data_IF_561041183149
#
_entry.id   IF_561041183149
#
_cell.length_a   1.000
_cell.length_b   1.000
_cell.length_c   1.000
_cell.angle_alpha   90.00
_cell.angle_beta   90.00
_cell.angle_gamma   90.00
#
_symmetry.space_group_name_H-M   'P 1'
#
loop_
_entity.id
_entity.type
_entity.pdbx_description
1 polymer ?
#
# COMPACT_ATOMS: atom_id res chain seq x y z
N UNK A 1 10.55 -11.73 -19.44
CA UNK A 1 9.18 -11.05 -19.72
C UNK A 1 8.02 -11.39 -18.86
N UNK A 2 6.65 -11.04 -18.00
CA UNK A 2 5.65 -11.50 -17.48
C UNK A 2 4.56 -11.57 -18.22
N UNK A 3 3.26 -11.92 -17.77
CA UNK A 3 2.07 -11.93 -18.35
C UNK A 3 1.09 -12.52 -17.73
N UNK A 4 -0.01 -11.97 -16.87
CA UNK A 4 -0.66 -12.10 -16.11
C UNK A 4 -2.05 -11.26 -15.94
N UNK A 5 -3.12 -12.21 -15.48
CA UNK A 5 -4.51 -10.88 -15.31
C UNK A 5 -5.11 -11.46 -13.88
N UNK A 6 -5.37 -10.17 -12.87
CA UNK A 6 -5.96 -10.64 -11.43
C UNK A 6 -7.30 -9.85 -11.45
N UNK A 7 -8.27 -10.55 -11.23
CA UNK A 7 -9.48 -10.17 -11.04
C UNK A 7 -10.17 -9.52 -9.73
N UNK A 8 -10.81 -9.10 -9.77
CA UNK A 8 -11.40 -8.13 -8.96
C UNK A 8 -11.58 -9.12 -7.79
N UNK A 9 -10.89 -8.54 -6.50
CA UNK A 9 -10.93 -9.11 -5.23
C UNK A 9 -10.42 -10.71 -4.43
N UNK A 10 -9.19 -10.87 -6.09
CA UNK A 10 -8.47 -12.13 -5.85
C UNK A 10 -6.94 -10.98 -5.41
N UNK A 11 -5.96 -11.99 -4.39
CA UNK A 11 -4.77 -11.53 -3.94
C UNK A 11 -3.93 -12.31 -4.69
N UNK A 12 -3.30 -11.56 -5.54
CA UNK A 12 -1.75 -12.58 -6.05
C UNK A 12 -0.42 -12.20 -5.51
N UNK A 13 0.34 -13.13 -5.27
CA UNK A 13 1.83 -13.41 -4.85
C UNK A 13 2.77 -13.22 -6.15
N UNK A 14 3.64 -12.27 -5.85
CA UNK A 14 4.78 -12.11 -6.56
C UNK A 14 5.93 -12.67 -6.46
N UNK A 15 6.32 -14.34 -6.26
CA UNK A 15 7.09 -14.72 -5.37
C UNK A 15 8.37 -14.67 -6.12
N UNK A 16 9.46 -14.73 -5.20
CA UNK A 16 10.57 -14.84 -6.11
C UNK A 16 11.85 -14.53 -5.29
N UNK A 17 13.41 -14.72 -5.51
CA UNK A 17 14.29 -13.92 -4.57
C UNK A 17 14.76 -12.50 -5.29
N UNK A 18 15.25 -11.88 -3.94
CA UNK A 18 15.91 -10.71 -4.12
C UNK A 18 16.57 -10.76 -5.77
N UNK A 19 16.13 -9.44 -6.14
CA UNK A 19 16.60 -8.90 -7.72
C UNK A 19 15.73 -9.84 -8.85
N UNK A 20 14.40 -10.28 -8.55
CA UNK A 20 14.02 -11.35 -9.79
C UNK A 20 13.29 -10.10 -10.41
N UNK A 21 13.35 -8.91 -9.72
CA UNK A 21 12.38 -8.41 -10.88
C UNK A 21 11.17 -7.33 -9.98
N UNK A 22 10.61 -8.14 -9.06
CA UNK A 22 9.57 -7.94 -8.13
C UNK A 22 9.26 -6.54 -7.72
N UNK A 23 10.02 -5.79 -6.55
CA UNK A 23 9.58 -4.49 -6.96
C UNK A 23 9.70 -3.62 -8.18
N UNK A 24 10.63 -4.14 -9.04
CA UNK A 24 10.46 -3.35 -10.15
C UNK A 24 8.95 -3.54 -11.21
N UNK A 25 8.49 -4.51 -11.19
CA UNK A 25 7.42 -4.40 -11.54
C UNK A 25 6.29 -3.66 -10.99
N UNK A 26 6.25 -4.09 -9.52
CA UNK A 26 5.60 -3.29 -8.63
C UNK A 26 5.66 -1.85 -9.08
N UNK A 27 6.73 -1.24 -9.26
CA UNK A 27 7.23 0.44 -10.12
C UNK A 27 6.91 0.70 -11.34
N UNK A 28 6.80 0.07 -12.23
CA UNK A 28 5.98 0.10 -13.43
C UNK A 28 3.87 0.11 -13.55
N UNK A 29 3.77 -0.68 -12.55
CA UNK A 29 2.30 -1.33 -12.38
C UNK A 29 1.82 0.58 -11.55
N UNK A 30 2.89 0.54 -10.86
CA UNK A 30 2.53 1.92 -9.66
C UNK A 30 3.13 2.96 -11.26
N UNK A 31 2.86 3.48 -12.06
CA UNK A 31 3.93 4.42 -12.93
C UNK A 31 4.93 4.99 -12.62
N UNK A 32 5.66 4.10 -11.72
CA UNK A 32 6.51 5.25 -11.41
C UNK A 32 7.89 5.14 -11.89
N UNK A 33 8.28 4.29 -12.49
CA UNK A 33 8.86 3.76 -13.81
C UNK A 33 8.29 3.47 -15.12
N UNK A 34 8.85 3.91 -16.09
CA UNK A 34 8.07 3.32 -17.78
C UNK A 34 8.87 2.04 -17.83
N UNK A 35 7.93 0.71 -18.02
CA UNK A 35 8.80 0.08 -18.97
C UNK A 35 9.16 0.08 -19.88
N UNK A 36 9.97 -1.04 -20.38
CA UNK A 36 11.11 -0.86 -21.74
C UNK A 36 10.46 -1.13 -22.84
N UNK A 37 9.36 -2.38 -22.52
CA UNK A 37 8.58 -2.32 -23.47
C UNK A 37 7.24 -3.87 -22.72
N UNK A 38 6.52 -3.92 -23.43
CA UNK A 38 5.16 -4.21 -22.81
C UNK A 38 4.12 -3.01 -22.81
N UNK A 39 2.62 -3.51 -21.91
CA UNK A 39 1.80 -2.81 -21.43
C UNK A 39 1.42 -3.05 -20.03
N UNK A 40 0.96 -2.48 -19.03
CA UNK A 40 -0.43 -3.15 -18.27
C UNK A 40 -1.63 -1.85 -18.24
N UNK A 41 -2.80 -2.69 -17.54
CA UNK A 41 -4.28 -1.96 -17.70
C UNK A 41 -4.20 -1.95 -15.96
N UNK A 42 -4.60 -1.09 -15.23
CA UNK A 42 -5.43 -1.53 -14.10
C UNK A 42 -6.71 -0.58 -13.99
N UNK A 43 -7.86 -1.40 -13.48
CA UNK A 43 -9.13 -0.64 -13.97
C UNK A 43 -9.80 -0.20 -14.77
N UNK A 44 -9.06 -0.91 -16.58
CA UNK A 44 -9.47 -0.33 -18.07
C UNK A 44 -8.53 0.87 -17.81
N UNK A 45 -7.98 1.36 -17.00
CA UNK A 45 -6.59 2.74 -17.11
C UNK A 45 -5.54 2.10 -17.72
N UNK A 46 -4.48 2.34 -19.10
CA UNK A 46 -3.07 2.25 -19.41
C UNK A 46 -2.56 2.88 -18.15
N UNK A 47 -1.54 2.14 -17.68
CA UNK A 47 -0.34 2.98 -17.41
C UNK A 47 0.80 3.91 -18.00
N UNK A 48 0.57 3.74 -19.63
CA UNK A 48 1.01 4.47 -20.00
C UNK A 48 0.67 5.80 -20.87
N UNK A 49 -0.53 5.69 -20.96
CA UNK A 49 -2.07 6.47 -21.42
C UNK A 49 -2.16 7.50 -20.76
N UNK A 50 -2.84 7.02 -19.38
CA UNK A 50 -3.57 7.10 -17.97
C UNK A 50 -2.74 7.31 -16.92
N UNK A 51 -1.32 7.47 -16.45
CA UNK A 51 -0.72 7.62 -15.40
C UNK A 51 -1.50 7.97 -14.08
N UNK A 52 -2.17 9.22 -13.99
CA UNK A 52 -2.69 9.72 -13.27
C UNK A 52 -3.92 8.99 -12.93
N UNK A 53 -4.58 8.38 -13.75
CA UNK A 53 -5.73 7.84 -13.39
C UNK A 53 -5.43 6.28 -12.74
N UNK A 54 -4.73 5.42 -13.08
CA UNK A 54 -3.98 4.67 -12.68
C UNK A 54 -3.49 5.19 -11.31
N UNK A 55 -2.71 5.75 -11.15
CA UNK A 55 -2.29 5.81 -9.51
C UNK A 55 -3.76 6.41 -8.76
N UNK A 56 -4.80 7.28 -9.39
CA UNK A 56 -5.94 7.04 -8.44
C UNK A 56 -6.96 5.87 -8.03
N UNK A 57 -6.43 4.54 -8.94
CA UNK A 57 -7.01 3.23 -8.58
C UNK A 57 -6.08 2.64 -7.61
N UNK A 58 -5.16 3.30 -7.28
CA UNK A 58 -4.01 2.13 -6.33
C UNK A 58 -3.51 2.67 -5.22
N UNK A 59 -3.74 2.09 -4.32
CA UNK A 59 -2.61 2.35 -3.07
C UNK A 59 -1.25 1.31 -2.91
N UNK A 60 -0.36 1.88 -3.15
CA UNK A 60 0.91 1.71 -3.03
C UNK A 60 1.46 1.70 -1.55
N UNK A 61 2.20 0.02 -1.02
CA UNK A 61 2.85 0.40 0.04
C UNK A 61 4.58 -0.07 -0.97
N UNK A 62 5.70 0.85 -0.50
CA UNK A 62 6.84 0.25 -1.19
C UNK A 62 7.60 -0.45 -0.16
N UNK A 63 8.44 -1.13 -0.56
CA UNK A 63 9.27 -1.78 0.74
C UNK A 63 10.11 -1.28 1.67
N UNK A 64 10.23 0.00 1.24
CA UNK A 64 11.12 1.61 1.97
C UNK A 64 9.69 2.39 1.71
N UNK A 65 8.40 2.67 2.29
CA UNK A 65 7.68 3.77 2.54
C UNK A 65 8.90 4.95 3.38
N UNK A 66 8.55 6.23 2.48
CA UNK A 66 8.58 7.57 3.17
C UNK A 66 7.92 7.80 3.79
N UNK A 67 8.77 8.29 4.80
CA UNK A 67 7.61 8.85 6.11
C UNK A 67 8.09 10.78 6.18
N UNK A 68 7.53 10.93 7.29
CA UNK A 68 7.71 12.48 7.56
C UNK A 68 8.43 11.75 9.52
N UNK A 69 9.20 11.60 9.62
CA UNK A 69 9.51 11.09 11.16
C UNK A 69 9.08 11.72 12.61
N UNK A 70 9.08 12.91 12.01
CA UNK A 70 9.06 14.29 12.61
C UNK A 70 7.29 14.15 13.35
N UNK A 71 6.83 13.85 12.74
CA UNK A 71 4.97 14.13 12.21
C UNK A 71 4.47 13.22 13.17
N UNK A 72 3.29 13.48 13.87
CA UNK A 72 2.65 12.78 14.42
C UNK A 72 1.75 11.57 13.72
N UNK A 73 1.64 10.90 13.98
CA UNK A 73 0.99 9.75 13.09
C UNK A 73 -0.25 10.42 12.82
N UNK A 74 -1.38 10.75 12.84
CA UNK A 74 -2.64 11.31 12.96
C UNK A 74 -2.57 12.30 11.88
N UNK A 75 -1.04 13.43 12.01
CA UNK A 75 -1.31 14.62 11.34
C UNK A 75 -0.51 14.62 9.92
N UNK A 76 0.77 13.18 10.10
CA UNK A 76 0.85 12.41 8.47
C UNK A 76 -0.14 12.36 7.91
N UNK A 77 -1.02 11.42 8.40
CA UNK A 77 -2.27 11.01 7.66
C UNK A 77 -3.30 12.26 7.12
N UNK A 78 -3.67 12.80 7.97
CA UNK A 78 -3.71 13.94 7.24
C UNK A 78 -3.49 14.78 5.89
N UNK A 79 -2.23 14.89 6.36
CA UNK A 79 -0.86 15.82 5.36
C UNK A 79 -1.09 15.00 3.99
N UNK A 80 -1.26 13.58 4.09
CA UNK A 80 -1.21 12.64 2.89
C UNK A 80 -2.84 12.96 2.45
N UNK A 81 -4.13 12.75 2.92
CA UNK A 81 -5.36 13.15 2.55
C UNK A 81 -5.54 14.41 1.83
N UNK A 82 -4.78 15.34 2.50
CA UNK A 82 -4.91 16.88 2.07
C UNK A 82 -4.07 16.85 0.59
N UNK A 83 -2.85 16.62 0.59
CA UNK A 83 -2.24 16.03 -1.01
C UNK A 83 -3.48 14.51 -2.09
N UNK A 84 -4.06 14.16 -1.74
CA UNK A 84 -5.08 13.26 -2.11
C UNK A 84 -6.76 14.16 -2.89
N UNK A 85 -6.52 15.73 -2.20
CA UNK A 85 -7.31 16.35 -2.31
C UNK A 85 -8.70 16.67 -1.53
N UNK A 86 -8.92 15.59 -0.06
CA UNK A 86 -9.63 15.71 0.46
C UNK A 86 -9.21 17.05 1.62
N UNK A 87 -10.36 17.36 2.09
CA UNK A 87 -10.56 19.03 3.10
C UNK A 87 -11.85 18.42 4.26
N UNK A 88 -11.67 19.65 5.32
CA UNK A 88 -12.49 19.51 6.29
C UNK A 88 -13.32 18.18 6.81
N UNK A 89 -14.25 18.04 6.87
CA UNK A 89 -15.45 17.00 7.23
C UNK A 89 -14.99 15.25 6.63
N UNK A 90 -14.69 15.55 4.99
CA UNK A 90 -14.33 14.46 4.61
C UNK A 90 -12.73 13.89 5.34
N UNK A 91 -11.77 14.55 5.23
CA UNK A 91 -10.54 14.50 5.50
C UNK A 91 -10.55 14.06 6.73
N UNK A 92 -10.90 14.27 7.69
CA UNK A 92 -11.21 13.76 9.13
C UNK A 92 -11.48 12.39 9.16
N UNK A 93 -12.85 11.76 8.31
CA UNK A 93 -13.53 10.83 8.48
C UNK A 93 -12.23 9.78 7.67
N UNK A 94 -11.95 10.38 6.68
CA UNK A 94 -11.11 9.39 5.84
C UNK A 94 -9.68 8.94 6.88
N UNK A 95 -9.78 9.96 7.31
CA UNK A 95 -8.20 9.61 8.48
C UNK A 95 -8.96 8.94 9.78
N UNK A 96 -10.02 8.89 10.24
CA UNK A 96 -10.47 7.99 11.45
C UNK A 96 -10.62 6.80 11.07
N UNK A 97 -11.33 6.24 8.89
CA UNK A 97 -11.70 5.29 8.68
C UNK A 97 -10.24 4.63 8.84
N UNK A 98 -9.23 4.60 7.92
CA UNK A 98 -7.61 4.32 7.79
C UNK A 98 -7.25 3.95 9.27
N UNK A 99 -7.22 5.14 10.35
CA UNK A 99 -7.00 4.81 11.28
C UNK A 99 -7.13 3.39 11.92
N UNK A 100 -8.30 3.60 12.37
CA UNK A 100 -8.95 2.40 12.82
C UNK A 100 -8.41 1.05 12.31
N UNK A 101 -9.24 0.84 10.74
CA UNK A 101 -8.75 -0.15 9.88
C UNK A 101 -7.34 -0.69 10.46
N UNK A 102 -6.50 0.00 10.21
CA UNK A 102 -5.06 -0.07 10.67
C UNK A 102 -4.40 -0.28 12.16
N UNK A 103 -5.63 -0.29 12.82
CA UNK A 103 -5.13 -0.37 14.07
C UNK A 103 -4.23 0.66 14.44
N UNK A 104 -4.30 1.81 14.48
CA UNK A 104 -3.15 2.75 14.74
C UNK A 104 -4.07 3.80 15.90
N UNK A 105 -5.38 3.29 16.28
CA UNK A 105 -5.69 4.42 17.47
C UNK A 105 -5.09 4.58 18.75
N UNK A 106 -4.16 3.75 18.99
CA UNK A 106 -3.56 4.11 20.21
C UNK A 106 -2.25 4.73 20.41
N UNK A 107 -1.83 4.55 18.73
CA UNK A 107 -0.16 5.59 18.56
C UNK A 107 -0.70 6.56 17.48
N UNK A 108 -1.78 7.37 17.70
CA UNK A 108 -2.21 8.48 16.15
C UNK A 108 -1.72 9.66 16.94
N UNK A 109 -1.39 9.85 17.79
CA UNK A 109 -0.85 11.12 18.70
C UNK A 109 0.67 10.71 19.04
N UNK A 110 1.33 10.34 18.54
CA UNK A 110 3.03 9.61 18.86
C UNK A 110 3.83 9.89 17.04
N UNK A 111 4.67 10.13 17.70
CA UNK A 111 5.43 10.57 16.32
C UNK A 111 6.53 9.64 15.55
N UNK A 112 6.16 9.08 14.20
CA UNK A 112 6.87 8.38 13.52
C UNK A 112 7.68 7.61 14.05
N UNK A 113 8.88 8.61 14.47
CA UNK A 113 10.17 7.95 14.66
C UNK A 113 10.12 7.30 15.56
N UNK A 114 9.38 7.54 16.61
CA UNK A 114 9.23 6.70 17.72
C UNK A 114 8.59 5.26 18.33
N UNK A 115 7.46 4.73 17.04
CA UNK A 115 7.11 3.67 16.59
C UNK A 115 8.08 2.78 16.74
N UNK A 116 7.64 1.04 16.59
CA UNK A 116 8.08 0.02 16.43
C UNK A 116 7.58 -0.13 14.78
N UNK A 117 8.66 -0.65 14.39
CA UNK A 117 8.74 -1.15 13.16
C UNK A 117 6.85 -1.51 12.63
N UNK A 118 6.04 -2.45 13.26
CA UNK A 118 5.43 -2.94 12.74
C UNK A 118 4.29 -1.92 12.93
N UNK A 119 3.92 -0.63 13.98
CA UNK A 119 3.51 0.25 13.94
C UNK A 119 3.42 1.05 13.07
N UNK A 120 5.00 1.67 12.09
CA UNK A 120 5.64 2.48 11.06
C UNK A 120 4.86 1.43 9.49
N UNK A 121 5.23 0.39 9.83
CA UNK A 121 4.60 -0.41 8.57
C UNK A 121 3.05 -0.30 7.99
N UNK A 122 2.03 -0.35 9.57
CA UNK A 122 0.72 -0.06 9.75
C UNK A 122 0.60 0.89 9.12
N UNK A 123 1.15 2.09 9.56
CA UNK A 123 1.14 3.88 9.31
C UNK A 123 0.92 4.18 7.63
N UNK A 124 2.15 3.50 7.44
CA UNK A 124 2.28 3.17 5.31
C UNK A 124 1.43 2.81 4.99
N UNK A 125 0.81 1.55 5.73
CA UNK A 125 -0.50 0.69 4.71
C UNK A 125 -1.70 1.71 4.39
N UNK A 126 -1.75 2.61 6.04
CA UNK A 126 -2.91 3.65 6.12
C UNK A 126 -2.52 4.43 5.14
N UNK A 127 -1.26 4.68 4.80
CA UNK A 127 -1.58 5.88 4.02
C UNK A 127 -1.99 5.81 2.87
N UNK A 128 -1.48 4.37 2.49
CA UNK A 128 -2.20 3.79 0.98
C UNK A 128 -3.36 3.45 0.94
N UNK A 129 -4.21 3.44 2.17
CA UNK A 129 -5.25 3.20 1.90
C UNK A 129 -6.23 4.71 1.94
N UNK A 130 -5.89 5.77 2.30
CA UNK A 130 -6.54 7.30 2.48
C UNK A 130 -7.53 7.01 1.92
N UNK A 131 -7.57 7.29 0.04
CA UNK A 131 -8.10 7.43 -0.94
C UNK A 131 -9.52 6.28 -1.11
N UNK A 132 -9.31 5.35 -0.46
CA UNK A 132 -10.31 3.99 -0.81
C UNK A 132 -9.68 3.14 -1.89
N UNK A 133 -8.16 2.96 -2.19
CA UNK A 133 -8.62 2.25 -3.88
C UNK A 133 -8.63 0.61 -3.88
N UNK A 134 -9.30 0.73 -4.89
CA UNK A 134 -9.63 -0.89 -5.34
C UNK A 134 -8.74 -1.70 -5.44
N UNK A 135 -7.22 -1.14 -6.06
CA UNK A 135 -5.90 -1.89 -5.89
C UNK A 135 -5.16 -1.74 -5.19
N UNK A 136 -4.98 -2.64 -4.35
CA UNK A 136 -3.58 -2.70 -3.36
C UNK A 136 -2.49 -3.30 -4.18
N UNK A 137 -1.42 -2.52 -4.06
CA UNK A 137 0.39 -3.01 -4.66
C UNK A 137 0.95 -3.06 -3.26
N UNK A 138 1.81 -4.32 -2.59
CA UNK A 138 2.20 -3.95 -1.46
C UNK A 138 3.69 -4.86 -1.74
N UNK A 139 4.57 -4.27 -1.68
CA UNK A 139 5.80 -4.86 -1.76
C UNK A 139 6.84 -4.88 -0.58
N UNK A 140 7.15 -6.08 -0.53
CA UNK A 140 7.75 -6.79 0.92
C UNK A 140 6.38 -6.30 2.25
N UNK A 141 5.56 -6.44 2.49
CA UNK A 141 4.34 -6.15 3.08
C UNK A 141 5.32 -6.31 5.17
N UNK A 142 5.65 -7.17 4.29
CA UNK A 142 5.55 -8.03 6.29
C UNK A 142 7.50 -8.00 6.26
N UNK A 143 8.23 -7.36 5.82
CA UNK A 143 9.60 -7.65 6.03
C UNK A 143 10.13 -7.18 6.99
N UNK A 144 10.84 -7.48 7.21
CA UNK A 144 11.88 -7.21 9.00
C UNK A 144 10.95 -7.20 9.94
N UNK A 145 9.48 -8.02 9.56
CA UNK A 145 8.64 -8.10 11.24
C UNK A 145 8.95 -9.43 12.11
N UNK A 146 8.54 -9.09 12.81
CA UNK A 146 8.29 -10.44 13.93
C UNK A 146 7.64 -11.03 13.97
N UNK A 147 7.54 -12.20 14.15
CA UNK A 147 6.20 -13.22 13.91
C UNK A 147 4.97 -12.61 14.00
N UNK A 148 5.06 -12.19 15.47
CA UNK A 148 3.23 -11.57 16.16
C UNK A 148 2.87 -10.34 15.01
N UNK A 149 3.93 -9.24 14.45
CA UNK A 149 3.78 -8.33 13.61
C UNK A 149 3.38 -8.57 12.28
N UNK A 150 3.45 -9.70 11.44
CA UNK A 150 3.87 -10.66 10.71
C UNK A 150 2.44 -10.68 10.55
N UNK A 151 1.68 -11.78 11.46
CA UNK A 151 0.12 -12.20 11.85
C UNK A 151 -0.56 -10.74 11.72
N UNK A 152 -0.38 -10.31 12.61
CA UNK A 152 -1.22 -8.82 12.74
C UNK A 152 -1.29 -7.98 11.16
N UNK A 153 -0.32 -7.79 10.72
CA UNK A 153 -0.31 -6.91 8.94
C UNK A 153 -0.96 -8.18 7.89
N UNK A 154 -0.78 -9.56 8.08
CA UNK A 154 -1.11 -10.30 7.23
C UNK A 154 -2.72 -10.30 7.43
N UNK A 155 -3.36 -10.74 8.57
CA UNK A 155 -4.67 -10.57 9.13
C UNK A 155 -5.32 -9.46 8.17
N UNK A 156 -4.73 -8.22 8.59
CA UNK A 156 -5.29 -6.75 7.82
C UNK A 156 -5.82 -7.11 6.37
N UNK A 157 -4.04 -7.37 5.82
CA UNK A 157 -4.23 -7.92 4.37
C UNK A 157 -5.48 -8.38 3.77
N UNK A 158 -5.74 -9.80 4.55
CA UNK A 158 -6.69 -10.64 4.73
C UNK A 158 -8.05 -9.61 4.22
N UNK A 159 -8.40 -9.46 5.80
CA UNK A 159 -9.46 -8.54 5.65
C UNK A 159 -9.85 -8.03 4.71
N UNK A 160 -9.06 -6.98 4.08
CA UNK A 160 -9.03 -6.35 3.31
C UNK A 160 -9.20 -6.74 1.59
N UNK A 161 -9.17 -8.16 2.01
CA UNK A 161 -9.04 -8.63 0.51
C UNK A 161 -10.65 -9.00 -0.66
N UNK A 162 -11.25 -9.32 0.78
CA UNK A 162 -12.89 -9.41 0.57
C UNK A 162 -13.02 -8.08 -0.45
N UNK A 163 -13.18 -6.55 -0.53
CA UNK A 163 -13.31 -5.44 -1.51
C UNK A 163 -12.44 -5.26 -2.20
N UNK A 164 -11.15 -5.39 -2.20
CA UNK A 164 -9.84 -4.88 -3.25
C UNK A 164 -9.24 -6.21 -3.68
N UNK A 165 -9.08 -6.20 -4.58
CA UNK A 165 -7.66 -6.56 -5.17
C UNK A 165 -6.59 -6.24 -4.84
N UNK A 166 -5.59 -7.01 -4.34
CA UNK A 166 -4.44 -7.07 -3.97
C UNK A 166 -3.25 -7.77 -4.59
N UNK A 167 -2.17 -7.27 -4.91
CA UNK A 167 -0.68 -7.21 -5.55
C UNK A 167 0.28 -7.30 -4.17
N UNK A 168 0.94 -8.61 -3.95
CA UNK A 168 1.81 -8.82 -2.71
C UNK A 168 3.07 -9.09 -3.42
N UNK A 169 4.36 -8.13 -3.33
CA UNK A 169 5.93 -9.24 -3.30
C UNK A 169 6.23 -9.90 -2.46
N UNK A 170 6.61 -11.18 -2.71
CA UNK A 170 7.60 -11.78 -1.24
C UNK A 170 8.35 -12.58 -1.63
N UNK A 171 9.53 -13.02 -0.86
CA UNK A 171 10.29 -13.94 -0.94
C UNK A 171 10.50 -14.89 0.23
N UNK A 172 9.16 -15.25 0.25
CA UNK A 172 8.73 -16.44 1.45
C UNK A 172 7.59 -16.57 1.40
N UNK A 173 7.53 -18.37 1.28
CA UNK A 173 6.49 -18.92 0.24
C UNK A 173 5.61 -18.91 1.55
N UNK A 174 5.52 -18.32 2.79
CA UNK A 174 4.42 -18.50 3.96
C UNK A 174 3.50 -17.62 3.85
N UNK A 175 4.31 -16.77 2.89
CA UNK A 175 2.93 -15.45 2.88
C UNK A 175 1.63 -15.65 1.85
#
# INVERSE_FOLDING_TARGET
>A
QVSFEVQKGEVLGFLGPNGAGKSTTMKMLTCFIPPSSGTAEICGFSILENPLEVRNQIGYLPESAPSYDEMLVGEFLSFVAEIRGFSGKELKRRVSIVVDMTSLREVENQMIETLSKGFRQRTSLAQALIHDPPVLILDEPTDGLDPNQKHEVRTLIKNMSEDRTILISTHILEE
#
